data_IF_303407179024
#
_entry.id   IF_303407179024
#
_cell.length_a   1.000
_cell.length_b   1.000
_cell.length_c   1.000
_cell.angle_alpha   90.00
_cell.angle_beta   90.00
_cell.angle_gamma   90.00
#
_symmetry.space_group_name_H-M   'P 1'
#
loop_
_entity.id
_entity.type
_entity.pdbx_description
1 polymer ?
#
# COMPACT_ATOMS: atom_id res chain seq x y z
N UNK A 1 2.47 18.95 9.01
CA UNK A 1 2.72 18.14 7.93
C UNK A 1 1.70 18.10 6.91
N UNK A 2 1.96 18.39 5.28
CA UNK A 2 1.08 18.47 4.13
C UNK A 2 1.67 18.13 3.15
N UNK A 3 1.07 17.25 2.43
CA UNK A 3 1.31 16.36 1.36
C UNK A 3 -0.66 16.40 0.93
N UNK A 4 -0.27 16.34 -0.98
CA UNK A 4 -1.18 16.15 -1.73
C UNK A 4 -1.30 14.76 -2.15
N UNK A 5 -2.38 13.83 -2.24
CA UNK A 5 -2.37 12.24 -2.97
C UNK A 5 -3.19 12.62 -4.12
N UNK A 6 -2.41 12.57 -5.09
CA UNK A 6 -3.07 12.35 -6.63
C UNK A 6 -3.86 11.44 -6.75
N UNK A 7 -5.16 11.64 -7.24
CA UNK A 7 -5.84 10.13 -7.28
C UNK A 7 -5.75 9.71 -8.52
N UNK A 8 -5.92 7.82 -8.71
CA UNK A 8 -5.63 7.11 -9.68
C UNK A 8 -4.52 6.77 -9.68
N UNK A 9 -3.24 7.75 -8.93
CA UNK A 9 -1.87 7.50 -8.65
C UNK A 9 -1.24 6.71 -7.65
N UNK A 10 -0.18 5.62 -7.65
CA UNK A 10 0.67 5.67 -6.26
C UNK A 10 1.03 6.57 -6.21
N UNK A 11 0.90 6.18 -4.50
CA UNK A 11 1.75 7.55 -3.58
C UNK A 11 2.74 6.73 -2.74
N UNK A 12 3.99 6.51 -3.19
CA UNK A 12 4.83 5.83 -1.85
C UNK A 12 5.12 6.23 -0.85
N UNK A 13 5.24 6.29 0.10
CA UNK A 13 5.97 6.85 2.11
C UNK A 13 6.73 5.84 2.27
N UNK A 14 7.93 6.28 2.64
CA UNK A 14 9.48 5.84 2.83
C UNK A 14 9.84 6.64 3.99
N UNK A 15 10.56 5.86 5.02
CA UNK A 15 10.93 6.57 5.97
C UNK A 15 11.34 5.37 7.09
N UNK A 16 12.00 6.27 7.99
CA UNK A 16 12.64 5.16 9.17
C UNK A 16 11.41 4.83 10.16
N UNK A 17 12.05 3.40 10.60
CA UNK A 17 11.20 2.99 11.56
C UNK A 17 10.36 3.91 12.59
N UNK A 18 9.48 3.88 12.96
CA UNK A 18 8.91 4.55 13.99
C UNK A 18 8.31 6.37 13.70
N UNK A 19 8.76 6.21 12.65
CA UNK A 19 8.47 7.95 11.94
C UNK A 19 6.96 8.50 12.05
N UNK A 20 6.12 7.75 11.54
CA UNK A 20 4.85 7.66 11.65
C UNK A 20 4.08 7.54 10.57
N UNK A 21 4.35 6.41 9.44
CA UNK A 21 3.99 6.20 8.56
C UNK A 21 2.69 5.11 8.59
N UNK A 22 2.36 4.53 9.69
CA UNK A 22 1.46 4.01 9.79
C UNK A 22 0.10 4.41 10.41
N UNK A 23 0.96 6.00 11.16
CA UNK A 23 0.05 6.76 11.91
C UNK A 23 -0.88 7.46 11.19
N UNK A 24 -0.16 7.71 9.63
CA UNK A 24 -0.81 8.15 8.67
C UNK A 24 -1.78 7.70 7.60
N UNK A 25 -1.94 6.11 7.87
CA UNK A 25 -2.71 5.28 7.74
C UNK A 25 -3.83 5.19 8.77
N UNK A 26 -3.90 5.62 9.30
CA UNK A 26 -4.76 5.36 10.46
C UNK A 26 -5.80 6.51 10.51
N UNK A 27 -4.86 7.88 10.44
CA UNK A 27 -5.48 8.75 10.15
C UNK A 27 -6.34 9.44 9.02
N UNK A 28 -5.68 8.84 7.86
CA UNK A 28 -6.35 8.72 6.21
C UNK A 28 -7.74 8.13 6.87
N UNK A 29 -7.83 6.85 7.15
CA UNK A 29 -8.62 6.02 7.94
C UNK A 29 -9.82 6.41 8.89
N UNK A 30 -9.50 7.84 9.64
CA UNK A 30 -10.27 8.37 10.14
C UNK A 30 -10.50 7.15 11.34
N UNK A 31 -9.62 6.38 11.86
CA UNK A 31 -9.06 5.49 13.05
C UNK A 31 -8.32 6.54 14.17
N UNK A 32 -7.65 7.47 14.03
CA UNK A 32 -7.28 8.72 14.75
C UNK A 32 -7.70 9.99 13.85
N UNK A 33 -7.61 11.16 14.99
CA UNK A 33 -8.03 12.28 14.17
C UNK A 33 -6.77 13.47 14.85
N UNK A 34 -6.56 14.07 13.61
CA UNK A 34 -5.07 15.02 13.60
C UNK A 34 -5.48 15.84 14.83
N UNK A 35 -4.48 15.85 15.53
CA UNK A 35 -4.42 17.19 16.76
C UNK A 35 -4.17 18.26 16.30
N UNK A 36 -4.08 18.34 15.44
CA UNK A 36 -4.05 19.90 14.59
C UNK A 36 -3.63 20.22 12.81
N UNK A 37 -4.82 20.67 12.37
CA UNK A 37 -4.68 20.59 11.14
C UNK A 37 -6.21 19.56 10.41
N UNK A 38 -6.34 19.14 9.09
CA UNK A 38 -7.30 18.39 8.73
C UNK A 38 -6.64 17.64 7.45
N UNK A 39 -7.76 16.10 7.48
CA UNK A 39 -7.40 15.77 5.80
C UNK A 39 -9.13 16.07 5.19
N UNK A 40 -8.29 16.48 3.91
CA UNK A 40 -9.30 16.62 3.37
C UNK A 40 -9.47 15.65 1.70
N UNK A 41 -10.60 15.09 1.42
CA UNK A 41 -10.91 14.61 0.31
C UNK A 41 -11.55 15.53 -0.19
N UNK A 42 -11.49 15.15 -1.77
CA UNK A 42 -11.56 16.16 -3.20
C UNK A 42 -11.87 15.05 -3.84
N UNK A 43 -13.30 15.32 -4.29
CA UNK A 43 -13.71 14.51 -5.67
C UNK A 43 -12.72 14.81 -7.07
N UNK A 44 -12.54 14.18 -7.71
CA UNK A 44 -11.55 14.55 -8.61
C UNK A 44 -11.68 15.40 -9.83
N UNK A 45 -13.20 14.92 -9.82
CA UNK A 45 -13.93 15.49 -11.27
C UNK A 45 -14.41 17.24 -11.44
N UNK A 46 -14.88 17.46 -9.90
CA UNK A 46 -14.96 18.85 -9.65
C UNK A 46 -14.60 19.74 -8.54
N UNK A 47 -13.23 19.36 -8.45
CA UNK A 47 -12.25 19.78 -7.71
C UNK A 47 -12.59 20.05 -5.73
N UNK A 48 -14.27 19.53 -5.82
CA UNK A 48 -14.69 20.39 -4.75
C UNK A 48 -14.62 19.25 -3.44
N UNK A 49 -14.86 19.57 -2.57
CA UNK A 49 -15.07 18.63 -1.07
C UNK A 49 -15.76 17.19 -0.96
N UNK A 50 -15.15 16.09 -0.74
CA UNK A 50 -15.86 14.99 -0.66
C UNK A 50 -15.85 14.39 0.37
N UNK A 51 -17.01 13.58 0.94
CA UNK A 51 -16.83 12.70 1.71
C UNK A 51 -15.88 11.77 2.01
N UNK A 52 -15.14 11.01 2.97
CA UNK A 52 -14.09 10.00 3.37
C UNK A 52 -14.25 8.50 2.06
N UNK A 53 -13.70 8.71 0.86
CA UNK A 53 -14.49 7.35 0.23
C UNK A 53 -14.01 5.82 0.80
N UNK A 54 -14.70 4.90 0.49
CA UNK A 54 -14.31 4.26 0.28
C UNK A 54 -12.80 3.71 0.49
N UNK A 55 -12.20 2.77 1.19
CA UNK A 55 -11.46 2.58 1.57
C UNK A 55 -11.27 1.08 1.47
N UNK A 56 -9.62 0.54 1.42
CA UNK A 56 -9.42 -1.28 2.32
C UNK A 56 -7.65 -0.74 2.48
N UNK A 57 -7.82 -1.82 3.59
CA UNK A 57 -6.11 -1.55 3.95
C UNK A 57 -5.89 -2.85 3.47
N UNK A 58 -4.60 -3.24 3.79
CA UNK A 58 -3.78 -4.75 3.58
C UNK A 58 -2.48 -3.59 4.44
N UNK A 59 -2.59 -4.60 5.89
CA UNK A 59 -1.51 -4.14 6.86
C UNK A 59 -0.52 -5.34 6.74
N UNK A 60 0.76 -5.32 7.08
CA UNK A 60 1.95 -6.08 7.49
C UNK A 60 1.55 -7.89 7.78
N UNK A 61 0.93 -7.69 8.87
CA UNK A 61 0.35 -8.88 9.35
C UNK A 61 -1.32 -8.86 8.78
N UNK A 62 -0.67 -10.31 7.99
CA UNK A 62 -2.51 -11.11 7.06
C UNK A 62 -3.40 -10.83 7.85
N UNK A 63 -3.80 -10.87 9.33
CA UNK A 63 -5.24 -10.81 9.94
C UNK A 63 -6.20 -11.37 9.29
N UNK A 64 -5.76 -12.74 9.01
CA UNK A 64 -6.70 -13.66 8.50
C UNK A 64 -7.68 -13.72 9.20
N UNK A 65 -8.92 -14.56 9.43
CA UNK A 65 -9.55 -14.92 10.38
C UNK A 65 -8.98 -16.95 10.35
N UNK A 66 -8.42 -17.34 11.02
CA UNK A 66 -8.17 -18.97 10.80
C UNK A 66 -8.77 -19.69 11.05
N UNK A 67 -10.68 -19.64 11.45
CA UNK A 67 -11.46 -20.31 11.12
C UNK A 67 -12.48 -20.18 9.84
N UNK A 68 -12.12 -19.00 9.43
CA UNK A 68 -12.68 -19.35 8.14
C UNK A 68 -12.09 -19.69 7.00
N UNK A 69 -12.79 -20.45 5.79
CA UNK A 69 -12.08 -20.59 4.65
C UNK A 69 -11.34 -19.59 3.32
N UNK A 70 -10.25 -19.85 2.09
CA UNK A 70 -9.86 -18.43 1.72
C UNK A 70 -10.91 -18.41 1.19
N UNK A 71 -11.98 -18.53 0.80
CA UNK A 71 -12.97 -17.98 0.06
C UNK A 71 -13.99 -16.84 1.11
N UNK A 72 -14.42 -17.35 2.25
CA UNK A 72 -14.99 -16.42 3.13
C UNK A 72 -13.90 -15.43 4.12
N UNK A 73 -12.87 -15.64 3.61
CA UNK A 73 -12.02 -14.61 4.24
C UNK A 73 -11.99 -13.63 3.48
N UNK A 74 -11.65 -13.96 1.98
CA UNK A 74 -12.23 -12.84 1.29
C UNK A 74 -13.89 -12.13 0.98
N UNK A 75 -14.46 -12.91 1.12
CA UNK A 75 -15.84 -12.49 1.04
C UNK A 75 -16.34 -11.75 2.61
N UNK A 76 -15.39 -11.32 3.62
CA UNK A 76 -16.29 -11.43 4.64
C UNK A 76 -16.41 -9.71 4.84
N UNK A 77 -15.70 -8.95 3.84
CA UNK A 77 -16.05 -7.21 3.97
C UNK A 77 -17.66 -7.30 3.12
N UNK A 78 -18.17 -7.96 2.06
CA UNK A 78 -18.84 -8.17 1.35
C UNK A 78 -19.99 -8.63 2.30
N UNK A 79 -19.81 -9.56 2.76
CA UNK A 79 -20.91 -9.93 4.28
C UNK A 79 -21.46 -8.83 4.85
N UNK A 80 -20.51 -8.43 5.72
CA UNK A 80 -20.58 -7.24 6.47
C UNK A 80 -21.32 -6.32 5.74
N UNK A 81 -21.02 -5.87 4.90
CA UNK A 81 -22.21 -4.87 3.58
C UNK A 81 -23.00 -5.29 3.75
N UNK A 82 -23.48 -6.66 3.85
CA UNK A 82 -24.68 -7.14 2.88
C UNK A 82 -25.15 -7.89 2.34
N UNK A 83 -23.89 -8.00 1.46
CA UNK A 83 -24.24 -8.84 -0.03
C UNK A 83 -24.65 -10.20 0.10
N UNK A 84 -25.45 -10.65 -0.21
CA UNK A 84 -25.93 -11.50 -0.62
C UNK A 84 -25.27 -13.34 -1.04
N UNK A 85 -25.30 -14.47 -0.19
CA UNK A 85 -24.37 -14.97 -0.22
C UNK A 85 -23.60 -15.68 -1.61
N UNK A 86 -24.38 -15.90 -2.25
CA UNK A 86 -24.09 -16.35 -3.80
C UNK A 86 -23.66 -15.04 -4.33
N UNK A 87 -23.60 -14.06 -4.52
CA UNK A 87 -22.89 -12.68 -4.91
C UNK A 87 -21.86 -12.30 -4.12
N UNK A 88 -21.55 -12.29 -3.31
CA UNK A 88 -20.27 -12.29 -2.25
C UNK A 88 -18.92 -13.26 -2.75
N UNK A 89 -19.54 -14.45 -2.52
CA UNK A 89 -18.96 -15.51 -3.08
C UNK A 89 -18.21 -15.16 -4.59
N UNK A 90 -19.47 -15.11 -5.66
CA UNK A 90 -18.78 -15.44 -7.11
C UNK A 90 -17.78 -13.58 -6.88
N UNK A 91 -17.77 -12.65 -6.61
CA UNK A 91 -16.72 -11.92 -6.61
C UNK A 91 -15.54 -11.95 -5.87
N UNK A 92 -15.60 -12.48 -4.39
CA UNK A 92 -14.28 -13.16 -3.96
C UNK A 92 -13.31 -14.51 -4.53
N UNK A 93 -14.17 -15.16 -5.71
CA UNK A 93 -13.90 -15.92 -6.55
C UNK A 93 -12.79 -15.45 -7.44
N UNK A 94 -13.61 -14.51 -8.23
CA UNK A 94 -12.97 -13.25 -9.14
C UNK A 94 -11.99 -12.48 -8.13
N UNK A 95 -12.07 -11.78 -7.04
CA UNK A 95 -10.50 -11.49 -6.23
C UNK A 95 -9.94 -12.45 -6.60
N UNK A 96 -9.72 -13.81 -5.96
CA UNK A 96 -8.70 -14.67 -5.90
C UNK A 96 -8.04 -15.18 -7.38
N UNK A 97 -8.81 -15.16 -8.13
CA UNK A 97 -8.36 -15.16 -9.69
C UNK A 97 -7.01 -14.17 -9.84
N UNK A 98 -7.33 -12.64 -9.33
CA UNK A 98 -6.30 -11.91 -9.68
C UNK A 98 -5.18 -12.07 -9.15
N UNK A 99 -5.12 -12.63 -7.93
CA UNK A 99 -4.17 -12.77 -6.92
C UNK A 99 -3.21 -14.26 -7.06
N UNK A 100 -3.37 -14.91 -8.16
CA UNK A 100 -3.09 -16.28 -8.81
C UNK A 100 -3.73 -17.41 -7.66
N UNK A 101 -4.92 -17.31 -6.88
CA UNK A 101 -5.04 -18.20 -5.81
C UNK A 101 -6.06 -18.83 -6.63
N UNK A 102 -6.52 -19.19 -7.45
CA UNK A 102 -7.48 -20.24 -8.25
C UNK A 102 -7.21 -21.53 -7.66
N UNK A 103 -7.81 -22.42 -7.12
CA UNK A 103 -8.41 -23.78 -6.58
C UNK A 103 -8.02 -23.51 -4.64
N UNK A 104 -7.64 -22.45 -3.70
CA UNK A 104 -7.37 -22.88 -3.11
C UNK A 104 -8.35 -22.08 -1.93
N UNK A 105 -9.52 -21.60 -2.29
CA UNK A 105 -10.73 -21.22 -2.10
C UNK A 105 -11.27 -21.94 -0.24
N UNK A 106 -11.51 -23.21 -0.58
CA UNK A 106 -12.03 -24.40 0.45
C UNK A 106 -10.56 -24.56 1.58
N UNK A 107 -9.38 -24.23 1.24
CA UNK A 107 -8.41 -24.04 1.81
C UNK A 107 -8.40 -22.96 3.73
N UNK A 108 -8.30 -23.56 4.49
CA UNK A 108 -7.72 -21.99 5.19
C UNK A 108 -6.33 -21.71 6.01
N UNK A 109 -6.07 -20.72 6.05
CA UNK A 109 -5.10 -19.75 5.98
C UNK A 109 -3.72 -20.85 6.62
N UNK A 110 -3.89 -21.79 7.67
CA UNK A 110 -3.00 -22.17 7.96
C UNK A 110 -2.25 -23.35 7.10
N UNK A 111 -3.23 -23.50 5.72
CA UNK A 111 -3.01 -24.69 4.39
C UNK A 111 -2.40 -23.93 3.44
N UNK A 112 -1.81 -22.26 3.89
CA UNK A 112 -0.95 -21.98 2.54
C UNK A 112 0.40 -20.98 3.54
N UNK A 113 1.52 -20.84 2.35
CA UNK A 113 2.33 -19.98 2.54
C UNK A 113 1.90 -18.55 2.88
N UNK A 114 3.19 -18.12 3.25
CA UNK A 114 2.91 -17.01 3.79
C UNK A 114 3.46 -15.63 2.72
N UNK A 115 3.80 -16.42 1.59
CA UNK A 115 2.86 -15.05 0.10
C UNK A 115 1.34 -15.47 -0.06
N UNK A 116 1.34 -16.28 0.26
CA UNK A 116 -0.13 -16.78 -0.53
C UNK A 116 -1.59 -16.12 0.93
N UNK A 117 -1.08 -16.15 1.85
CA UNK A 117 -1.90 -15.30 2.81
C UNK A 117 -1.87 -14.34 2.72
N UNK A 118 -0.96 -13.62 2.28
CA UNK A 118 -0.64 -11.90 1.66
C UNK A 118 -1.65 -11.43 0.37
N UNK A 119 -1.51 -13.01 -0.87
CA UNK A 119 -2.23 -12.04 -1.47
C UNK A 119 -3.78 -12.62 -1.15
N UNK A 120 -3.96 -13.63 -0.33
CA UNK A 120 -5.27 -13.51 -0.07
C UNK A 120 -5.70 -12.31 0.64
N UNK A 121 -5.28 -11.37 1.76
CA UNK A 121 -5.34 -10.07 2.06
C UNK A 121 -5.12 -9.19 1.27
N UNK A 122 -4.64 -9.08 0.08
CA UNK A 122 -4.56 -8.36 -0.62
C UNK A 122 -6.41 -8.36 -1.96
N UNK A 123 -6.71 -9.82 -1.71
CA UNK A 123 -7.74 -10.42 -2.59
C UNK A 123 -9.32 -9.57 -1.60
N UNK A 124 -8.86 -10.12 -0.17
CA UNK A 124 -9.92 -8.89 0.07
C UNK A 124 -10.06 -7.89 0.61
N UNK A 125 -9.31 -6.64 0.29
CA UNK A 125 -8.97 -5.51 0.13
C UNK A 125 -9.39 -5.19 -1.39
N UNK A 126 -8.95 -5.81 -2.51
CA UNK A 126 -9.50 -5.74 -3.50
C UNK A 126 -10.74 -5.90 -4.13
N UNK A 127 -11.73 -6.96 -3.33
CA UNK A 127 -12.66 -7.55 -3.69
C UNK A 127 -14.26 -6.46 -3.01
N UNK A 128 -13.83 -5.59 -2.50
CA UNK A 128 -14.28 -4.37 -1.57
C UNK A 128 -14.57 -3.07 -2.70
N UNK A 129 -13.80 -2.95 -3.87
CA UNK A 129 -13.52 -2.54 -5.24
C UNK A 129 -13.16 -0.82 -4.77
N UNK A 130 -12.07 -0.83 -3.73
CA UNK A 130 -12.12 0.34 -3.23
C UNK A 130 -11.31 2.17 -3.78
N UNK A 131 -11.85 2.80 -3.76
CA UNK A 131 -10.80 4.54 -4.40
C UNK A 131 -9.51 4.26 -3.99
N UNK A 132 -9.27 4.02 -2.86
CA UNK A 132 -8.36 3.91 -1.90
C UNK A 132 -7.54 2.79 -1.49
N UNK A 133 -6.40 2.42 -2.22
CA UNK A 133 -5.61 1.16 -1.32
C UNK A 133 -4.91 2.20 -0.62
N UNK A 134 -5.68 0.92 0.91
CA UNK A 134 -3.86 1.74 1.41
C UNK A 134 -3.07 0.30 1.84
N UNK A 135 -1.89 -0.20 1.43
CA UNK A 135 -0.93 -1.27 1.59
C UNK A 135 0.07 -0.72 2.72
N UNK A 136 0.23 -1.03 3.88
CA UNK A 136 1.31 -0.64 5.18
C UNK A 136 2.35 -2.13 5.03
N UNK A 137 3.13 -1.75 4.60
CA UNK A 137 4.58 -2.82 4.37
C UNK A 137 4.07 -4.16 3.31
N UNK A 138 3.44 -4.31 2.66
CA UNK A 138 2.79 -5.25 1.86
C UNK A 138 3.62 -6.36 1.81
N UNK A 139 4.69 -6.19 1.51
CA UNK A 139 6.00 -7.41 0.89
C UNK A 139 7.01 -7.68 1.65
N UNK A 140 6.78 -7.01 3.08
CA UNK A 140 7.71 -7.25 3.59
C UNK A 140 8.16 -8.62 4.27
N UNK A 141 7.27 -9.65 4.57
CA UNK A 141 7.05 -10.70 5.13
C UNK A 141 7.19 -11.78 4.38
N UNK A 142 7.75 -11.58 3.03
CA UNK A 142 7.48 -12.60 1.76
C UNK A 142 9.46 -12.54 1.43
N UNK A 143 9.25 -13.89 0.98
CA UNK A 143 11.00 -14.35 0.36
C UNK A 143 10.89 -13.34 -1.54
N UNK A 144 12.24 -13.44 -1.52
CA UNK A 144 12.02 -12.86 -2.65
C UNK A 144 11.55 -12.76 -4.12
N UNK A 145 11.40 -14.08 -4.44
CA UNK A 145 10.86 -14.35 -5.72
C UNK A 145 9.43 -13.94 -5.29
N UNK A 146 8.91 -14.62 -4.31
CA UNK A 146 7.28 -14.52 -4.28
C UNK A 146 6.94 -12.77 -3.78
N UNK A 147 7.93 -11.94 -3.61
CA UNK A 147 7.99 -10.60 -3.24
C UNK A 147 7.99 -9.53 -4.47
N UNK A 148 8.65 -10.40 -5.77
CA UNK A 148 9.17 -9.60 -7.18
C UNK A 148 7.36 -10.39 -7.97
N UNK A 149 7.06 -11.51 -7.84
CA UNK A 149 5.57 -11.62 -8.04
C UNK A 149 4.25 -10.48 -7.93
N UNK A 150 4.66 -10.40 -6.48
CA UNK A 150 3.54 -9.84 -6.19
C UNK A 150 3.12 -8.55 -6.47
N UNK A 151 4.55 -7.92 -6.44
CA UNK A 151 4.66 -6.67 -6.87
C UNK A 151 4.18 -6.36 -8.29
N UNK A 152 4.65 -7.11 -8.95
CA UNK A 152 4.17 -7.00 -10.51
C UNK A 152 2.63 -7.00 -10.33
N UNK A 153 1.53 -7.93 -10.02
CA UNK A 153 0.49 -8.31 -9.98
C UNK A 153 -0.29 -6.99 -9.28
N UNK A 154 0.11 -6.45 -7.65
CA UNK A 154 -0.01 -5.04 -7.41
C UNK A 154 -0.33 -4.18 -8.25
N UNK A 155 0.95 -3.55 -9.53
CA UNK A 155 1.10 -2.97 -10.11
C UNK A 155 -0.21 -3.13 -11.41
N UNK A 156 0.37 -4.05 -11.83
CA UNK A 156 -0.85 -4.45 -13.21
C UNK A 156 -2.64 -4.28 -12.15
N UNK A 157 -2.97 -4.81 -10.90
CA UNK A 157 -4.12 -4.27 -10.26
C UNK A 157 -4.21 -3.11 -10.34
N UNK A 158 -3.40 -2.17 -10.01
CA UNK A 158 -3.51 -0.77 -9.78
C UNK A 158 -4.21 -0.24 -11.28
N UNK A 159 -2.84 -0.28 -12.48
CA UNK A 159 -3.64 -0.05 -13.45
C UNK A 159 -4.43 -0.40 -14.19
N UNK A 160 -5.43 -1.19 -14.23
CA UNK A 160 -6.71 -1.98 -14.21
C UNK A 160 -7.57 -0.99 -13.48
N UNK A 161 -7.97 -1.49 -12.25
CA UNK A 161 -8.59 -0.82 -11.50
C UNK A 161 -8.68 1.16 -11.67
N UNK A 162 -7.55 1.67 -11.71
CA UNK A 162 -7.17 3.21 -11.39
C UNK A 162 -7.45 3.51 -10.05
N UNK A 163 -7.39 2.32 -8.99
CA UNK A 163 -7.32 2.67 -7.54
C UNK A 163 -6.54 3.57 -7.57
N UNK A 164 -6.40 4.38 -6.27
CA UNK A 164 -5.73 5.25 -5.52
C UNK A 164 -4.97 4.43 -4.34
N UNK A 165 -3.39 4.29 -4.54
CA UNK A 165 -2.82 3.63 -3.71
C UNK A 165 -1.66 4.62 -3.16
N UNK A 166 -2.00 4.36 -1.36
CA UNK A 166 -0.79 4.72 -0.67
C UNK A 166 -0.16 3.40 -0.45
N UNK A 167 1.47 3.08 -0.53
CA UNK A 167 1.76 2.46 -0.11
C UNK A 167 2.83 3.12 1.11
N UNK A 168 3.07 1.97 1.79
CA UNK A 168 4.22 2.51 3.10
C UNK A 168 4.87 1.51 2.88
N UNK A 169 6.62 1.74 2.33
CA UNK A 169 7.55 0.78 2.86
C UNK A 169 8.12 1.00 3.15
N UNK A 170 9.21 0.28 3.30
CA UNK A 170 11.19 0.43 4.01
C UNK A 170 11.73 0.44 2.88
N UNK A 171 11.34 -0.06 1.53
CA UNK A 171 11.99 -0.67 0.22
C UNK A 171 12.12 0.40 -1.01
N UNK A 172 13.17 0.94 -1.04
CA UNK A 172 13.42 2.04 -2.14
C UNK A 172 12.84 1.59 -3.54
N UNK A 173 13.34 0.27 -3.46
CA UNK A 173 12.93 -0.46 -5.35
C UNK A 173 11.51 -0.68 -5.09
N UNK A 174 10.88 -0.78 -3.94
CA UNK A 174 9.63 -0.82 -4.09
C UNK A 174 8.66 -0.08 -4.27
N UNK A 175 9.70 2.11 -4.14
CA UNK A 175 8.55 2.80 -4.31
C UNK A 175 9.03 3.69 -5.69
N UNK A 176 9.72 3.25 -6.15
CA UNK A 176 10.53 3.36 -7.30
C UNK A 176 9.67 2.69 -8.44
N UNK A 177 9.73 1.47 -8.59
CA UNK A 177 8.86 0.01 -9.01
C UNK A 177 6.98 0.14 -8.85
N UNK A 178 6.72 0.60 -7.81
CA UNK A 178 5.49 0.72 -7.78
C UNK A 178 5.12 2.35 -7.98
N UNK A 179 5.36 3.78 -7.58
CA UNK A 179 4.87 4.63 -6.96
C UNK A 179 5.15 5.94 -7.92
N UNK A 180 4.22 6.47 -8.42
CA UNK A 180 4.41 7.51 -8.99
C UNK A 180 4.78 8.84 -8.41
N UNK A 181 4.82 8.76 -7.09
CA UNK A 181 4.90 10.06 -6.04
C UNK A 181 5.54 9.31 -5.02
N UNK A 182 7.16 9.81 -4.17
CA UNK A 182 7.70 9.25 -3.40
C UNK A 182 7.21 10.23 -2.33
N UNK A 183 7.13 10.11 -1.17
CA UNK A 183 7.27 10.96 0.32
C UNK A 183 8.28 10.19 1.29
N UNK A 184 9.10 10.97 1.44
CA UNK A 184 10.70 11.08 2.13
C UNK A 184 10.23 11.37 3.61
N UNK A 185 10.01 10.16 4.38
CA UNK A 185 9.65 10.59 5.89
C UNK A 185 11.11 10.65 6.92
N UNK A 186 11.28 11.90 7.68
CA UNK A 186 12.34 12.05 8.28
C UNK A 186 12.07 11.30 9.79
N UNK A 187 12.92 11.21 10.89
CA UNK A 187 12.70 9.80 11.84
C UNK A 187 11.85 10.79 12.73
N UNK A 188 12.66 11.90 12.96
CA UNK A 188 11.79 12.30 14.34
C UNK A 188 12.03 14.11 14.58
N UNK A 189 11.16 14.49 14.37
CA UNK A 189 9.72 14.04 14.39
C UNK A 189 9.28 13.96 13.16
N UNK A 190 8.80 13.33 12.84
CA UNK A 190 8.08 12.88 11.57
C UNK A 190 7.30 13.82 10.29
N UNK A 191 8.04 14.03 9.66
CA UNK A 191 7.76 15.45 8.47
C UNK A 191 8.12 14.50 7.30
N UNK A 192 7.25 15.38 6.04
CA UNK A 192 7.91 15.26 4.55
C UNK A 192 8.68 15.66 4.43
N UNK A 193 10.33 15.25 4.43
CA UNK A 193 11.64 16.03 3.84
C UNK A 193 11.37 16.79 2.50
N UNK A 194 10.76 15.03 1.42
CA UNK A 194 10.96 15.49 -0.14
C UNK A 194 9.95 14.55 -0.81
N UNK A 195 9.48 15.12 -1.75
CA UNK A 195 8.46 14.84 -2.72
C UNK A 195 9.04 14.20 -3.88
N UNK A 196 9.36 13.47 -4.59
CA UNK A 196 9.77 12.85 -5.54
C UNK A 196 8.77 12.67 -6.64
N UNK A 197 9.09 12.79 -7.92
CA UNK A 197 8.31 12.08 -9.31
C UNK A 197 8.79 11.23 -10.19
N UNK A 198 8.60 10.04 -9.77
CA UNK A 198 9.04 8.97 -10.84
C UNK A 198 8.66 8.95 -12.43
N UNK A 199 9.52 9.77 -12.91
CA UNK A 199 9.52 10.11 -14.47
C UNK A 199 9.50 8.93 -15.07
N UNK A 200 9.53 7.67 -14.81
CA UNK A 200 9.83 6.19 -15.29
C UNK A 200 8.71 5.97 -16.22
N UNK A 201 8.67 5.60 -17.32
CA UNK A 201 7.28 4.69 -18.20
C UNK A 201 6.40 3.60 -16.92
N UNK A 202 5.42 3.39 -17.19
CA UNK A 202 4.59 2.29 -16.70
C UNK A 202 3.72 1.37 -17.87
N UNK A 203 4.21 0.37 -17.92
CA UNK A 203 4.20 -0.39 -16.80
C UNK A 203 5.93 -0.83 -16.59
N UNK A 204 6.26 -0.86 -14.98
CA UNK A 204 7.71 -0.73 -14.75
C UNK A 204 8.19 -2.09 -14.18
N UNK A 205 8.91 -2.81 -14.88
CA UNK A 205 9.73 -4.08 -14.39
C UNK A 205 10.36 -4.23 -13.82
N UNK A 206 11.37 -5.14 -13.07
CA UNK A 206 12.62 -5.29 -12.24
C UNK A 206 13.71 -4.66 -13.14
N UNK A 207 13.79 -5.17 -14.75
CA UNK A 207 14.65 -4.90 -15.32
C UNK A 207 14.58 -3.34 -15.76
N UNK A 208 14.00 -2.64 -15.37
CA UNK A 208 13.77 -0.88 -15.45
C UNK A 208 14.70 -0.38 -14.38
N UNK A 209 14.84 -1.26 -12.80
CA UNK A 209 15.82 -0.87 -11.85
C UNK A 209 17.28 -0.50 -12.37
N UNK A 210 17.54 -0.49 -13.49
CA UNK A 210 19.07 -0.94 -13.98
C UNK A 210 18.97 0.30 -15.00
N UNK A 211 18.18 1.26 -14.99
CA UNK A 211 18.14 1.98 -16.16
C UNK A 211 18.38 3.26 -15.77
N UNK A 212 19.69 4.17 -15.91
CA UNK A 212 20.62 5.13 -15.29
C UNK A 212 19.72 5.98 -14.55
N UNK A 213 18.82 6.42 -15.23
CA UNK A 213 17.38 7.21 -14.25
C UNK A 213 16.96 6.69 -13.10
N UNK A 214 16.24 5.37 -12.91
CA UNK A 214 16.38 4.79 -11.73
C UNK A 214 17.13 4.54 -10.98
N UNK A 215 17.90 4.28 -11.31
CA UNK A 215 19.63 4.13 -10.52
C UNK A 215 20.20 5.28 -9.85
N UNK A 216 19.91 6.65 -10.72
CA UNK A 216 20.01 7.97 -9.97
C UNK A 216 18.79 8.43 -8.67
N UNK A 217 18.34 7.99 -9.06
CA UNK A 217 16.86 8.30 -8.14
C UNK A 217 16.88 7.22 -6.96
N UNK A 218 17.33 5.77 -7.31
CA UNK A 218 17.60 5.20 -6.25
C UNK A 218 18.86 5.71 -5.45
N UNK A 219 20.15 6.50 -6.00
CA UNK A 219 21.33 6.95 -5.11
C UNK A 219 20.62 8.12 -4.43
N UNK A 220 19.87 8.83 -4.84
CA UNK A 220 19.17 10.08 -4.39
C UNK A 220 18.40 9.80 -2.91
N UNK A 221 17.33 9.09 -3.08
CA UNK A 221 16.36 8.33 -1.94
C UNK A 221 17.31 7.44 -0.97
N UNK A 222 18.31 7.20 -1.58
CA UNK A 222 19.14 6.26 -0.32
C UNK A 222 19.58 7.38 0.51
N UNK A 223 20.59 8.33 0.22
CA UNK A 223 21.20 9.40 0.56
C UNK A 223 20.28 10.08 1.69
N UNK A 224 19.32 10.10 1.05
CA UNK A 224 18.39 11.22 1.72
C UNK A 224 17.71 10.62 3.03
N UNK A 225 17.46 9.11 3.12
CA UNK A 225 17.16 7.76 3.94
C UNK A 225 18.57 7.88 5.00
N UNK A 226 19.58 7.73 4.04
CA UNK A 226 20.62 7.52 5.17
C UNK A 226 20.58 8.80 6.16
N UNK A 227 20.98 9.65 5.84
CA UNK A 227 20.60 10.79 6.52
C UNK A 227 20.33 10.88 7.56
N UNK A 228 18.66 10.12 7.22
CA UNK A 228 17.39 10.43 8.77
C UNK A 228 17.80 9.20 9.25
N UNK A 229 18.24 7.64 9.29
CA UNK A 229 18.62 6.39 9.44
C UNK A 229 19.72 7.18 10.28
N UNK A 230 20.86 7.96 10.11
CA UNK A 230 21.83 7.99 11.09
C UNK A 230 21.36 8.89 12.09
N UNK A 231 20.49 10.10 11.72
CA UNK A 231 19.98 11.29 12.97
C UNK A 231 19.15 10.60 13.80
N UNK A 232 18.24 9.72 13.28
CA UNK A 232 17.59 8.68 14.19
C UNK A 232 18.55 7.97 15.52
N UNK A 233 19.70 7.21 14.80
CA UNK A 233 20.10 6.71 15.57
C UNK A 233 21.44 7.56 16.57
N UNK A 234 21.68 8.68 16.17
CA UNK A 234 22.67 9.52 17.04
C UNK A 234 21.72 10.53 17.88
N UNK A 235 20.58 10.89 17.76
CA UNK A 235 19.95 11.36 18.79
C UNK A 235 19.62 13.25 18.37
N UNK A 236 20.57 13.09 17.44
CA UNK A 236 20.85 14.74 17.26
C UNK A 236 19.22 14.99 16.50
N UNK A 237 17.80 14.89 17.19
CA UNK A 237 17.17 15.81 17.16
C UNK A 237 17.28 17.56 16.94
N UNK A 238 17.16 17.40 15.23
CA UNK A 238 17.33 18.84 14.72
C UNK A 238 16.74 19.95 15.87
N UNK A 239 17.71 20.40 16.44
CA UNK A 239 16.90 21.78 16.63
C UNK A 239 16.84 23.15 15.97
N UNK A 240 15.91 23.31 15.11
CA UNK A 240 15.35 24.38 14.39
C UNK A 240 14.08 24.74 14.86
#
# INVERSE_FOLDING_TARGET
>A
MRCAIPAGKVTAIIGPSGCGKSTMLQLARGFLEPSEGEIRFVDRRSGQSAPRPPMATVWQSFNLFPWLTILDNVAFGLEMSGVPKAERHARAMEALAKVDLRGFESKYPRQLSGGMRQRVGIARALVMKPEILLLDEPFGALDAQTRLVLQEQVAQIVQETGATVILITHSIEEAILLGDTIFVMTARPGRISREIEVALPKPRLLADLKRPEAVALFEEIYDLLKDEVVKAMTGESGAH
#
